data_IF_873019876396
#
_entry.id   IF_873019876396
#
_cell.length_a   1.000
_cell.length_b   1.000
_cell.length_c   1.000
_cell.angle_alpha   90.00
_cell.angle_beta   90.00
_cell.angle_gamma   90.00
#
_symmetry.space_group_name_H-M   'P 1'
#
loop_
_entity.id
_entity.type
_entity.pdbx_description
1 polymer ?
#
# COMPACT_ATOMS: atom_id res chain seq x y z
N UNK A 1 38.87 17.08 -3.83
CA UNK A 1 37.82 16.12 -4.44
C UNK A 1 37.04 16.42 -6.06
N UNK A 2 37.53 15.88 -7.26
CA UNK A 2 37.13 16.74 -8.39
C UNK A 2 36.04 16.73 -8.92
N UNK A 3 34.76 16.06 -7.90
CA UNK A 3 33.42 16.08 -8.58
C UNK A 3 32.57 16.65 -7.79
N UNK A 4 32.53 16.68 -6.48
CA UNK A 4 32.27 17.77 -5.21
C UNK A 4 31.45 19.20 -6.11
N UNK A 5 30.08 19.16 -6.22
CA UNK A 5 29.53 20.60 -6.44
C UNK A 5 29.02 21.40 -5.36
N UNK A 6 28.29 20.90 -4.73
CA UNK A 6 27.40 21.24 -3.12
C UNK A 6 27.17 20.12 -2.45
N UNK A 7 27.16 20.75 -1.59
CA UNK A 7 26.44 19.44 0.07
C UNK A 7 24.97 19.14 -0.45
N UNK A 8 24.11 19.47 -0.95
CA UNK A 8 22.90 19.29 -1.42
C UNK A 8 21.93 20.03 -0.90
N UNK A 9 21.88 20.18 0.89
CA UNK A 9 20.74 20.44 1.35
C UNK A 9 20.04 21.79 0.86
N UNK A 10 20.39 22.52 -0.42
CA UNK A 10 20.13 23.34 -0.88
C UNK A 10 20.08 22.83 -2.33
N UNK A 11 19.03 23.52 -3.21
CA UNK A 11 18.72 23.15 -4.36
C UNK A 11 18.06 24.51 -5.19
N UNK A 12 18.70 24.64 -6.13
CA UNK A 12 17.86 25.63 -6.85
C UNK A 12 17.19 24.71 -7.88
N UNK A 13 15.90 25.12 -7.90
CA UNK A 13 14.60 24.54 -9.26
C UNK A 13 13.86 25.69 -9.98
N UNK A 14 13.22 25.04 -10.57
CA UNK A 14 12.04 25.98 -11.36
C UNK A 14 10.62 25.50 -10.90
N UNK A 15 10.27 27.23 -9.92
CA UNK A 15 9.48 26.89 -9.27
C UNK A 15 8.15 26.82 -9.84
N UNK A 16 7.44 25.57 -9.74
CA UNK A 16 5.89 24.78 -10.17
C UNK A 16 4.88 25.41 -10.49
N UNK A 17 4.86 26.58 -9.43
CA UNK A 17 3.67 27.67 -9.29
C UNK A 17 4.55 28.97 -8.62
N UNK A 18 3.74 29.87 -8.22
CA UNK A 18 4.03 31.17 -7.48
C UNK A 18 3.50 30.79 -6.03
N UNK A 19 5.51 30.70 -5.69
CA UNK A 19 5.74 30.18 -4.39
C UNK A 19 6.23 31.45 -3.30
N UNK A 20 5.86 31.28 -1.92
CA UNK A 20 6.18 32.30 -1.17
C UNK A 20 7.41 31.84 -0.52
N UNK A 21 8.24 32.87 0.26
CA UNK A 21 9.37 32.35 1.00
C UNK A 21 8.95 31.30 2.17
N UNK A 22 9.28 30.37 2.03
CA UNK A 22 9.00 29.36 3.74
C UNK A 22 7.71 28.51 3.23
N UNK A 23 7.79 28.76 2.10
CA UNK A 23 5.88 27.35 1.24
C UNK A 23 6.88 26.54 0.91
N UNK A 24 6.53 25.80 0.97
CA UNK A 24 6.51 24.27 0.45
C UNK A 24 6.50 23.98 -1.21
N UNK A 25 6.56 23.39 -2.13
CA UNK A 25 6.75 23.13 -2.98
C UNK A 25 7.32 21.76 -3.78
N UNK A 26 6.92 21.03 -4.78
CA UNK A 26 7.51 19.91 -5.50
C UNK A 26 7.58 19.91 -6.82
N UNK A 27 9.13 19.65 -7.15
CA UNK A 27 9.49 19.40 -8.55
C UNK A 27 9.92 18.15 -8.72
N UNK A 28 9.24 17.22 -9.55
CA UNK A 28 9.13 15.56 -9.80
C UNK A 28 9.31 14.84 -8.57
N UNK A 29 10.20 14.44 -8.21
CA UNK A 29 10.03 13.88 -6.23
C UNK A 29 10.88 14.73 -5.36
N UNK A 30 11.43 15.97 -5.66
CA UNK A 30 11.96 16.65 -5.21
C UNK A 30 10.48 17.89 -4.06
N UNK A 31 10.99 17.66 -2.74
CA UNK A 31 9.62 18.91 -1.93
C UNK A 31 11.24 19.77 -1.51
N UNK A 32 10.81 20.92 -1.47
CA UNK A 32 11.79 21.84 -0.75
C UNK A 32 10.99 23.15 -0.30
N UNK A 33 11.83 23.96 0.72
CA UNK A 33 10.80 25.27 0.96
C UNK A 33 11.84 25.78 0.42
N UNK A 34 10.65 26.98 -0.28
CA UNK A 34 11.40 28.26 -0.70
C UNK A 34 12.34 29.19 0.22
N UNK A 35 13.16 29.99 -0.33
CA UNK A 35 14.46 30.72 0.17
C UNK A 35 13.39 32.14 0.29
N UNK A 36 12.87 32.51 -1.00
CA UNK A 36 12.62 33.52 -1.30
C UNK A 36 10.78 33.46 -2.07
N UNK A 37 10.16 34.34 -2.04
CA UNK A 37 9.30 34.72 -3.44
C UNK A 37 9.35 34.44 -4.42
N UNK A 38 9.08 33.86 -5.58
CA UNK A 38 9.19 33.27 -7.07
C UNK A 38 8.71 33.01 -7.52
N UNK A 39 8.24 33.69 -8.72
CA UNK A 39 7.05 33.32 -9.45
C UNK A 39 7.39 32.17 -10.28
N UNK A 40 5.84 31.68 -10.43
CA UNK A 40 5.98 30.40 -11.51
C UNK A 40 6.95 29.93 -12.80
N UNK A 41 7.69 29.32 -13.07
CA UNK A 41 9.10 29.37 -14.39
C UNK A 41 10.23 29.64 -13.85
N UNK A 42 10.60 31.07 -12.66
CA UNK A 42 11.53 30.91 -12.06
C UNK A 42 12.28 30.47 -11.19
N UNK A 43 13.95 30.31 -11.24
CA UNK A 43 14.84 30.21 -10.84
C UNK A 43 14.06 30.09 -9.17
N UNK A 44 14.22 29.29 -7.98
CA UNK A 44 13.89 29.15 -6.52
C UNK A 44 15.11 28.61 -5.93
N UNK A 45 15.90 29.28 -5.03
CA UNK A 45 16.28 28.62 -4.07
C UNK A 45 15.83 27.83 -3.21
N UNK A 46 15.86 26.80 -2.92
CA UNK A 46 14.94 26.24 -1.83
C UNK A 46 15.99 25.10 -1.37
N UNK A 47 15.66 24.83 0.29
CA UNK A 47 16.21 23.95 1.14
C UNK A 47 15.79 22.53 1.33
N UNK A 48 15.77 21.52 1.10
CA UNK A 48 15.23 19.85 1.19
C UNK A 48 15.69 19.11 1.98
N UNK A 49 16.33 20.08 3.32
CA UNK A 49 16.22 18.98 4.13
C UNK A 49 16.32 20.19 5.86
N UNK A 50 16.18 19.88 7.00
CA UNK A 50 15.98 20.68 7.91
C UNK A 50 14.44 20.46 8.44
N UNK A 51 14.31 21.36 9.69
CA UNK A 51 13.12 21.57 10.24
C UNK A 51 12.01 22.92 9.90
N UNK A 52 10.83 22.44 9.22
CA UNK A 52 9.76 23.82 8.96
C UNK A 52 8.63 23.85 9.50
N UNK A 53 7.94 24.50 9.87
CA UNK A 53 6.12 24.93 10.00
C UNK A 53 5.38 24.86 8.63
N UNK A 54 5.33 23.95 8.39
CA UNK A 54 4.37 23.70 6.81
C UNK A 54 3.31 23.93 7.28
N UNK A 55 1.92 24.47 6.18
CA UNK A 55 0.21 24.33 6.46
C UNK A 55 0.35 23.30 5.90
N UNK A 56 -0.72 22.93 7.21
CA UNK A 56 -1.45 21.73 6.99
C UNK A 56 -3.11 21.45 6.78
N UNK A 57 -3.31 20.45 6.34
CA UNK A 57 -4.98 20.20 6.22
C UNK A 57 -5.41 20.28 7.29
N UNK A 58 -6.85 19.26 7.46
CA UNK A 58 -7.50 19.34 8.82
C UNK A 58 -7.05 17.97 9.15
N UNK A 59 -5.87 17.17 8.75
CA UNK A 59 -5.10 16.39 9.50
C UNK A 59 -4.75 16.46 10.91
N UNK A 60 -4.65 15.00 11.54
CA UNK A 60 -4.07 15.52 13.00
C UNK A 60 -2.84 14.59 12.73
N UNK A 61 -1.77 15.20 13.44
CA UNK A 61 -0.38 14.55 13.53
C UNK A 61 -0.21 13.88 14.97
N UNK A 62 0.36 13.09 15.67
CA UNK A 62 0.77 12.85 16.81
C UNK A 62 2.93 13.07 16.58
N UNK A 63 3.62 13.28 17.68
CA UNK A 63 4.93 13.22 17.48
C UNK A 63 5.72 12.05 17.04
N UNK A 64 6.10 12.29 15.37
CA UNK A 64 6.56 10.66 14.96
C UNK A 64 5.95 10.23 13.46
N UNK A 65 4.81 11.16 13.88
CA UNK A 65 4.02 10.69 12.45
C UNK A 65 4.78 11.02 11.36
N UNK A 66 4.12 10.54 10.02
CA UNK A 66 4.99 10.69 8.63
C UNK A 66 4.16 11.67 8.19
N UNK A 67 4.79 12.85 7.85
CA UNK A 67 3.94 14.25 6.94
C UNK A 67 4.51 13.50 5.23
N UNK A 68 2.79 13.86 4.84
CA UNK A 68 3.19 13.64 3.31
C UNK A 68 2.53 15.51 2.60
N UNK A 69 2.75 15.64 1.60
CA UNK A 69 2.85 17.07 0.52
C UNK A 69 1.89 16.39 -0.36
N UNK A 70 0.30 17.15 -0.23
CA UNK A 70 -0.43 17.44 -1.76
C UNK A 70 -0.02 18.17 -2.42
N UNK A 71 0.32 17.99 -3.06
CA UNK A 71 0.53 18.70 -4.59
C UNK A 71 -0.42 19.63 -4.75
N UNK A 72 -1.98 19.05 -4.79
CA UNK A 72 -3.18 19.51 -5.47
C UNK A 72 -3.41 20.71 -4.40
N UNK A 73 -3.39 20.50 -3.13
CA UNK A 73 -4.10 21.46 -2.18
C UNK A 73 -2.86 22.43 -1.55
N UNK A 74 -1.60 21.69 -2.20
CA UNK A 74 -0.24 22.58 -1.51
C UNK A 74 -0.03 22.54 -0.25
N UNK A 75 -0.37 21.84 0.90
CA UNK A 75 -0.40 21.40 1.90
C UNK A 75 0.21 20.50 2.58
N UNK A 76 0.72 20.12 3.99
CA UNK A 76 0.76 18.81 4.51
C UNK A 76 -0.23 18.34 5.21
N UNK A 77 -0.27 16.59 4.30
CA UNK A 77 -1.79 15.82 4.70
C UNK A 77 -0.71 14.59 5.34
N UNK A 78 -1.58 13.93 6.59
CA UNK A 78 -1.45 12.17 6.71
C UNK A 78 -2.14 11.42 5.71
N UNK A 79 -3.02 11.81 4.55
CA UNK A 79 -3.45 10.78 3.57
C UNK A 79 -2.24 10.51 2.54
N UNK A 80 -1.92 8.84 3.05
CA UNK A 80 -1.18 8.20 1.96
C UNK A 80 -1.36 7.98 0.45
N UNK A 81 -0.60 7.29 -0.49
CA UNK A 81 -1.07 7.12 -1.91
C UNK A 81 -0.11 8.08 -2.72
N UNK A 82 -0.69 9.39 -3.30
CA UNK A 82 -0.46 9.88 -4.37
C UNK A 82 0.45 11.22 -3.82
N UNK A 83 0.33 11.55 -2.21
CA UNK A 83 1.22 12.52 -1.59
C UNK A 83 2.74 11.99 -1.69
N UNK A 84 3.40 13.12 -1.87
CA UNK A 84 4.82 12.58 -1.40
C UNK A 84 5.33 12.34 0.01
N UNK A 85 5.74 11.84 0.57
CA UNK A 85 6.26 11.16 2.14
C UNK A 85 7.46 12.32 1.86
N UNK A 86 7.07 13.81 3.26
CA UNK A 86 8.27 14.34 2.79
C UNK A 86 8.79 14.63 4.05
N UNK A 87 8.55 13.84 5.39
CA UNK A 87 9.17 13.73 6.26
C UNK A 87 8.29 13.16 7.73
N UNK A 88 9.27 13.59 8.83
CA UNK A 88 8.44 13.56 10.09
C UNK A 88 7.94 14.44 10.51
N UNK A 89 6.89 14.39 11.57
CA UNK A 89 6.22 15.48 12.62
C UNK A 89 7.08 15.46 13.71
N UNK A 90 7.64 16.71 14.24
CA UNK A 90 8.49 16.66 15.34
C UNK A 90 7.54 17.27 16.40
N UNK A 91 6.35 17.76 16.69
CA UNK A 91 5.50 18.01 17.60
C UNK A 91 4.12 18.01 16.72
N UNK A 92 3.46 17.80 18.17
CA UNK A 92 1.74 16.79 17.62
C UNK A 92 1.07 18.45 16.79
N UNK A 93 0.31 17.69 16.63
CA UNK A 93 -0.59 18.96 15.51
C UNK A 93 -2.26 18.34 15.78
N UNK A 94 -3.17 19.37 16.49
CA UNK A 94 -4.53 18.95 15.93
C UNK A 94 -5.19 19.53 15.20
N UNK A 95 -6.12 19.14 14.53
CA UNK A 95 -7.60 19.25 13.77
C UNK A 95 -7.62 21.09 13.65
N UNK A 96 -7.49 21.95 14.49
CA UNK A 96 -7.08 23.29 14.73
C UNK A 96 -5.96 23.79 14.20
N UNK A 97 -4.73 23.37 14.31
CA UNK A 97 -3.74 24.06 14.18
C UNK A 97 -3.58 24.14 12.35
N UNK A 98 -3.02 25.52 12.23
CA UNK A 98 -3.02 25.78 11.08
C UNK A 98 -1.22 25.41 10.14
N UNK A 99 -0.69 24.94 11.15
CA UNK A 99 0.91 24.50 10.93
C UNK A 99 0.97 22.78 11.76
N UNK A 100 2.23 22.39 10.63
CA UNK A 100 2.78 21.54 11.46
C UNK A 100 4.22 21.39 11.29
N UNK A 101 5.03 20.85 12.07
CA UNK A 101 6.33 20.82 12.41
C UNK A 101 6.73 19.82 11.67
N UNK A 102 7.70 19.68 10.89
CA UNK A 102 7.85 18.55 9.86
C UNK A 102 9.86 18.67 9.72
N UNK A 103 10.50 17.63 10.38
CA UNK A 103 11.79 17.31 9.55
C UNK A 103 11.89 16.64 8.84
N UNK A 104 12.54 17.32 7.41
CA UNK A 104 12.34 16.41 6.23
C UNK A 104 12.76 15.79 5.82
N UNK A 105 12.89 14.96 5.21
CA UNK A 105 13.65 13.52 4.85
C UNK A 105 15.11 13.39 3.77
N UNK A 106 15.09 14.86 3.58
CA UNK A 106 15.49 15.02 2.09
C UNK A 106 14.77 14.13 1.04
N UNK A 107 15.28 14.58 -0.45
CA UNK A 107 14.90 13.63 -1.63
C UNK A 107 14.03 12.25 -0.98
N UNK A 108 13.00 12.31 -1.42
CA UNK A 108 12.47 11.05 -0.49
C UNK A 108 12.98 9.61 -1.57
N UNK A 109 13.97 9.09 -1.80
CA UNK A 109 13.94 7.92 -2.64
C UNK A 109 12.67 7.08 -2.08
N UNK A 110 11.46 7.32 -2.01
CA UNK A 110 10.76 6.13 -2.53
C UNK A 110 9.07 6.76 -2.94
N UNK A 111 9.14 6.82 -4.46
CA UNK A 111 7.83 6.76 -4.77
C UNK A 111 6.52 5.38 -4.71
N UNK A 112 7.48 4.16 -4.27
CA UNK A 112 7.20 3.04 -3.79
C UNK A 112 5.34 2.39 -3.92
N UNK A 113 5.06 3.11 -3.01
CA UNK A 113 4.10 2.73 -2.06
C UNK A 113 2.56 3.18 -2.55
N UNK A 114 2.46 4.20 -3.43
CA UNK A 114 1.33 4.17 -4.24
C UNK A 114 1.06 3.06 -5.10
N UNK A 115 1.85 2.09 -5.97
CA UNK A 115 1.68 1.50 -6.99
C UNK A 115 2.25 0.15 -6.78
N UNK A 116 3.24 0.17 -5.60
CA UNK A 116 4.22 -1.06 -5.43
C UNK A 116 3.61 -2.32 -5.36
N UNK A 117 4.29 -3.52 -5.66
CA UNK A 117 3.82 -4.73 -5.15
C UNK A 117 2.97 -4.49 -3.28
N UNK A 118 1.77 -4.69 -3.68
CA UNK A 118 0.94 -5.17 -2.05
C UNK A 118 0.68 -6.50 -1.89
N UNK A 119 0.00 -6.76 -0.30
CA UNK A 119 0.08 -8.47 -0.29
C UNK A 119 -2.06 -8.14 0.16
N UNK A 120 -2.56 -8.95 -0.17
CA UNK A 120 -3.72 -9.38 0.35
C UNK A 120 -3.42 -10.63 1.09
N UNK A 121 -3.96 -10.19 2.57
CA UNK A 121 -4.07 -11.97 3.23
C UNK A 121 -5.20 -12.27 3.92
N UNK A 122 -5.12 -13.48 3.58
CA UNK A 122 -7.00 -14.33 4.47
C UNK A 122 -5.97 -15.54 5.02
N UNK A 123 -6.67 -15.72 5.75
CA UNK A 123 -6.36 -16.94 6.57
C UNK A 123 -8.06 -17.46 7.19
N UNK A 124 -8.13 -18.79 6.41
CA UNK A 124 -9.10 -20.12 6.49
C UNK A 124 -8.55 -20.94 7.65
N UNK A 125 -9.33 -20.59 8.98
CA UNK A 125 -9.50 -21.50 10.56
C UNK A 125 -10.19 -22.37 10.38
N UNK A 126 -10.43 -24.03 10.26
CA UNK A 126 -12.07 -24.54 10.58
C UNK A 126 -12.19 -23.85 12.21
N UNK A 127 -11.81 -24.06 12.91
CA UNK A 127 -12.38 -23.71 14.30
C UNK A 127 -12.99 -22.57 14.09
N UNK A 128 -12.81 -21.30 13.09
CA UNK A 128 -13.06 -20.17 13.21
C UNK A 128 -14.31 -20.38 12.04
N UNK A 129 -13.91 -20.84 11.26
CA UNK A 129 -14.94 -20.17 9.61
C UNK A 129 -15.94 -21.91 9.75
N UNK A 130 -15.34 -22.72 9.98
CA UNK A 130 -16.24 -24.23 9.83
C UNK A 130 -15.81 -24.70 8.60
N UNK A 131 -16.59 -25.78 8.35
CA UNK A 131 -16.49 -26.77 7.26
C UNK A 131 -16.64 -26.33 5.59
N UNK A 132 -17.67 -25.25 5.46
CA UNK A 132 -18.23 -25.23 4.24
C UNK A 132 -17.39 -23.72 3.60
N UNK A 133 -17.67 -24.11 2.49
CA UNK A 133 -17.69 -22.19 1.64
C UNK A 133 -17.87 -21.29 2.73
N UNK A 134 -16.71 -20.52 2.76
CA UNK A 134 -17.06 -18.79 3.58
C UNK A 134 -15.96 -18.04 2.71
N UNK A 135 -16.35 -16.82 3.25
CA UNK A 135 -15.34 -15.61 3.13
C UNK A 135 -14.69 -15.68 4.77
N UNK A 136 -13.44 -16.24 4.93
CA UNK A 136 -12.85 -16.34 5.99
C UNK A 136 -13.06 -15.06 6.66
N UNK A 137 -13.02 -15.19 8.10
CA UNK A 137 -13.16 -13.94 9.58
C UNK A 137 -11.87 -12.79 9.01
N UNK A 138 -10.71 -13.50 9.06
CA UNK A 138 -9.92 -13.18 8.68
C UNK A 138 -9.69 -12.79 6.96
N UNK A 139 -9.73 -11.97 6.28
CA UNK A 139 -9.46 -11.38 4.66
C UNK A 139 -9.92 -10.31 4.41
N UNK A 140 -8.52 -9.82 4.10
CA UNK A 140 -8.49 -8.31 3.29
C UNK A 140 -9.14 -8.22 2.21
N UNK A 141 -9.66 -7.16 1.61
CA UNK A 141 -9.93 -6.57 0.17
C UNK A 141 -9.12 -6.33 -0.36
N UNK A 142 -9.18 -7.10 -1.74
CA UNK A 142 -8.34 -7.01 -2.85
C UNK A 142 -9.39 -5.49 -3.83
N UNK A 143 -8.29 -4.83 -3.54
CA UNK A 143 -9.15 -3.11 -4.55
C UNK A 143 -9.60 -3.52 -6.19
N UNK A 144 -10.78 -2.71 -6.43
CA UNK A 144 -10.76 -2.58 -7.99
C UNK A 144 -9.50 -2.07 -8.63
N UNK A 145 -9.37 -2.67 -9.68
CA UNK A 145 -8.39 -2.36 -10.50
C UNK A 145 -7.01 -3.23 -9.90
N UNK A 146 -7.18 -3.51 -8.83
CA UNK A 146 -5.51 -4.07 -8.64
C UNK A 146 -5.30 -5.75 -9.70
N UNK A 147 -4.69 -5.55 -10.12
CA UNK A 147 -3.30 -7.08 -10.72
C UNK A 147 -3.41 -7.92 -9.93
N UNK A 148 -4.05 -9.16 -10.04
CA UNK A 148 -3.09 -10.05 -8.82
C UNK A 148 -2.44 -11.08 -9.53
N UNK A 149 -1.10 -11.19 -9.54
CA UNK A 149 -0.34 -12.16 -10.68
C UNK A 149 0.68 -13.13 -9.59
N UNK A 150 0.42 -13.32 -8.13
CA UNK A 150 1.19 -14.13 -7.76
C UNK A 150 0.80 -14.31 -6.55
N UNK A 151 1.74 -14.55 -5.47
CA UNK A 151 1.53 -15.77 -4.18
C UNK A 151 2.00 -16.72 -3.82
N UNK A 152 1.43 -16.75 -2.63
CA UNK A 152 1.70 -18.13 -1.55
C UNK A 152 0.37 -18.81 -1.07
N UNK A 153 -0.46 -19.91 -1.33
CA UNK A 153 -1.43 -20.22 -0.49
C UNK A 153 -0.45 -21.55 0.42
N UNK A 154 -0.70 -21.68 1.57
CA UNK A 154 -0.09 -22.08 2.64
C UNK A 154 -1.09 -23.35 3.56
N UNK A 155 -1.16 -24.46 3.79
CA UNK A 155 -1.74 -24.81 4.75
C UNK A 155 -1.21 -25.56 6.00
N UNK A 156 -1.01 -24.59 7.02
CA UNK A 156 -0.18 -24.32 8.04
C UNK A 156 -1.06 -25.86 8.82
N UNK A 157 -1.71 -26.28 8.87
CA UNK A 157 -1.95 -27.72 9.54
C UNK A 157 -2.93 -28.21 8.80
N UNK A 158 -2.87 -29.49 8.56
CA UNK A 158 -2.85 -30.35 7.13
C UNK A 158 -4.62 -30.41 7.54
N UNK A 159 -5.65 -29.66 6.25
CA UNK A 159 -6.72 -30.13 5.48
C UNK A 159 -7.17 -31.22 5.95
N UNK A 160 -8.37 -31.72 6.29
CA UNK A 160 -8.73 -33.20 6.36
C UNK A 160 -10.14 -32.88 5.64
N UNK A 161 -11.25 -34.02 5.29
CA UNK A 161 -12.41 -33.57 5.12
C UNK A 161 -12.68 -35.47 4.72
N UNK A 162 -14.27 -35.79 4.92
CA UNK A 162 -14.57 -37.18 5.01
C UNK A 162 -14.17 -36.99 2.85
N UNK A 163 -13.88 -38.16 2.64
CA UNK A 163 -13.81 -38.12 0.90
C UNK A 163 -13.00 -37.18 0.29
N UNK A 164 -12.88 -37.06 -0.65
CA UNK A 164 -12.17 -36.69 -1.81
C UNK A 164 -12.72 -34.58 -1.75
N UNK A 165 -12.59 -34.12 -0.62
CA UNK A 165 -12.67 -32.65 -0.36
C UNK A 165 -11.85 -31.86 -1.55
N UNK A 166 -12.21 -30.69 -2.19
CA UNK A 166 -11.40 -29.95 -3.07
C UNK A 166 -12.00 -28.36 -2.37
N UNK A 167 -10.50 -27.55 -2.33
CA UNK A 167 -10.58 -26.53 -1.80
C UNK A 167 -10.13 -25.46 -3.21
N UNK A 168 -10.65 -24.39 -3.61
CA UNK A 168 -10.42 -23.33 -4.15
C UNK A 168 -10.45 -22.02 -3.90
N UNK A 169 -10.25 -21.15 -4.15
CA UNK A 169 -9.37 -19.77 -3.97
C UNK A 169 -9.70 -18.82 -4.70
N UNK A 170 -10.81 -17.77 -4.36
CA UNK A 170 -10.76 -16.84 -5.52
C UNK A 170 -11.36 -15.41 -4.35
N UNK A 171 -11.83 -14.42 -5.32
CA UNK A 171 -12.36 -13.29 -4.43
C UNK A 171 -14.21 -13.37 -4.83
N UNK A 172 -14.68 -13.26 -3.77
CA UNK A 172 -16.23 -12.36 -3.52
C UNK A 172 -17.09 -11.56 -4.75
N UNK A 173 -16.02 -11.12 -5.09
CA UNK A 173 -16.36 -9.78 -5.84
C UNK A 173 -15.12 -9.59 -7.10
N UNK A 174 -15.45 -9.04 -8.81
CA UNK A 174 -14.61 -8.54 -9.06
C UNK A 174 -13.34 -9.44 -9.97
N UNK A 175 -13.89 -11.10 -9.68
CA UNK A 175 -13.27 -12.09 -10.47
C UNK A 175 -13.84 -13.10 -9.79
N UNK A 176 -13.32 -14.54 -10.32
CA UNK A 176 -14.15 -15.67 -10.03
C UNK A 176 -13.73 -16.83 -8.49
N UNK A 177 -14.27 -17.65 -8.20
CA UNK A 177 -13.71 -18.23 -6.90
C UNK A 177 -12.55 -19.24 -6.88
N UNK A 178 -12.05 -19.40 -8.05
CA UNK A 178 -10.90 -19.99 -7.85
C UNK A 178 -9.86 -19.61 -8.91
N UNK A 179 -9.74 -17.96 -8.82
CA UNK A 179 -8.84 -17.17 -9.82
C UNK A 179 -8.03 -16.97 -9.22
N UNK A 180 -7.77 -17.40 -7.58
CA UNK A 180 -6.28 -17.46 -6.86
C UNK A 180 -5.45 -18.42 -6.74
N UNK A 181 -6.58 -19.57 -6.59
CA UNK A 181 -6.28 -20.98 -6.59
C UNK A 181 -7.16 -21.57 -7.24
N UNK A 182 -6.99 -22.61 -8.46
CA UNK A 182 -7.77 -24.17 -9.37
C UNK A 182 -8.07 -24.65 -8.08
N UNK A 183 -9.42 -25.39 -7.62
CA UNK A 183 -9.67 -26.35 -7.67
C UNK A 183 -8.55 -27.85 -7.14
N UNK A 184 -8.20 -27.59 -5.97
CA UNK A 184 -6.46 -28.48 -5.11
C UNK A 184 -7.21 -29.19 -4.27
N UNK A 185 -7.11 -30.61 -4.30
CA UNK A 185 -7.40 -31.59 -3.06
C UNK A 185 -7.40 -32.05 -2.10
N UNK A 186 -7.69 -31.93 -1.14
CA UNK A 186 -7.09 -32.02 0.20
C UNK A 186 -5.57 -32.85 0.57
N UNK A 187 -5.79 -33.72 0.15
CA UNK A 187 -4.19 -34.53 -0.21
C UNK A 187 -2.91 -33.16 -0.47
N UNK A 188 -3.28 -32.76 -1.43
CA UNK A 188 -2.11 -31.68 -1.82
C UNK A 188 -2.12 -30.50 -0.46
N UNK A 189 -3.06 -30.04 0.34
CA UNK A 189 -2.64 -29.28 1.68
C UNK A 189 -2.66 -30.00 2.99
N UNK A 190 -1.82 -31.00 2.80
CA UNK A 190 -0.68 -31.14 4.36
C UNK A 190 -0.41 -30.29 5.30
N UNK A 191 0.27 -30.67 5.94
CA UNK A 191 0.73 -29.85 6.86
C UNK A 191 1.90 -29.15 6.28
N UNK A 192 2.22 -27.77 6.75
CA UNK A 192 3.20 -27.02 5.89
C UNK A 192 3.34 -26.61 4.17
N UNK A 193 1.72 -27.64 3.29
CA UNK A 193 2.26 -27.71 2.32
C UNK A 193 1.83 -26.24 1.45
N UNK A 194 3.08 -25.92 0.71
CA UNK A 194 3.18 -24.73 -0.31
C UNK A 194 2.68 -25.17 -1.28
N UNK A 195 1.47 -24.45 -1.69
CA UNK A 195 0.93 -24.80 -3.03
C UNK A 195 0.67 -23.34 -3.67
N UNK A 196 1.47 -23.10 -5.33
CA UNK A 196 1.41 -22.69 -6.09
C UNK A 196 0.64 -21.52 -6.56
N UNK A 197 -0.07 -20.62 -6.31
CA UNK A 197 -1.48 -20.15 -6.89
C UNK A 197 -1.26 -20.28 -8.37
N UNK A 198 -2.27 -20.11 -8.32
CA UNK A 198 -3.05 -20.01 -10.31
C UNK A 198 -2.78 -18.59 -10.46
N UNK A 199 -3.15 -17.82 -9.39
CA UNK A 199 -2.42 -16.18 -10.03
C UNK A 199 -1.32 -16.45 -10.57
N UNK A 200 -0.27 -17.14 -10.63
CA UNK A 200 1.23 -17.06 -10.77
C UNK A 200 1.42 -17.27 -12.52
N UNK A 201 0.02 -18.44 -12.92
CA UNK A 201 0.74 -18.69 -13.94
C UNK A 201 -0.28 -17.51 -15.18
N UNK A 202 -1.70 -17.66 -14.79
CA UNK A 202 -3.01 -16.70 -14.79
C UNK A 202 -3.39 -15.53 -14.34
N UNK A 203 -2.41 -14.25 -14.20
CA UNK A 203 -2.33 -13.09 -13.77
C UNK A 203 -4.40 -12.18 -14.00
N UNK A 204 -5.21 -11.66 -13.16
CA UNK A 204 -5.99 -11.40 -13.40
C UNK A 204 -6.32 -10.15 -12.78
N UNK A 205 -6.99 -9.30 -12.89
CA UNK A 205 -7.20 -7.95 -13.00
C UNK A 205 -8.78 -7.70 -12.45
N UNK A 206 -9.27 -7.24 -11.18
CA UNK A 206 -10.25 -7.16 -9.94
C UNK A 206 -11.30 -6.19 -10.60
N UNK A 207 -12.37 -6.27 -11.23
CA UNK A 207 -13.37 -5.86 -11.88
C UNK A 207 -14.40 -4.91 -11.19
N UNK A 208 -14.18 -5.36 -9.66
CA UNK A 208 -14.41 -4.67 -8.49
C UNK A 208 -13.96 -5.03 -6.88
N UNK A 209 -13.78 -4.42 -6.21
CA UNK A 209 -13.30 -4.64 -4.61
C UNK A 209 -13.69 -5.71 -4.40
N UNK A 210 -13.32 -6.56 -4.17
CA UNK A 210 -13.52 -8.45 -3.14
C UNK A 210 -12.37 -8.72 -2.52
N UNK A 211 -13.46 -9.40 -1.14
CA UNK A 211 -12.38 -10.21 -0.50
C UNK A 211 -12.07 -11.25 -0.89
N UNK A 212 -11.60 -12.02 -0.54
CA UNK A 212 -10.63 -13.40 -0.54
C UNK A 212 -11.56 -14.93 -0.12
N UNK A 213 -12.35 -15.62 -1.13
CA UNK A 213 -13.07 -16.49 -0.43
C UNK A 213 -12.55 -17.76 -0.51
N UNK A 214 -12.67 -18.75 0.42
CA UNK A 214 -12.21 -19.75 0.46
C UNK A 214 -13.74 -20.86 -0.03
N UNK A 215 -13.68 -21.68 -1.29
CA UNK A 215 -15.13 -22.62 -1.98
C UNK A 215 -14.18 -23.69 -1.54
N UNK A 216 -15.30 -24.62 -0.80
CA UNK A 216 -15.26 -26.29 -0.87
C UNK A 216 -15.81 -26.93 -1.76
N UNK A 217 -16.00 -27.80 -2.06
CA UNK A 217 -16.11 -28.74 -2.91
C UNK A 217 -16.23 -30.08 -2.29
N UNK A 218 -17.30 -31.11 -2.53
CA UNK A 218 -17.17 -32.32 -2.86
C UNK A 218 -17.25 -32.93 -1.01
N UNK A 219 -18.03 -32.19 -0.24
CA UNK A 219 -17.84 -32.42 1.15
C UNK A 219 -17.39 -31.34 2.24
N UNK A 220 -17.75 -30.73 3.20
CA UNK A 220 -17.28 -30.04 4.41
C UNK A 220 -15.89 -30.78 4.71
N UNK A 221 -15.24 -29.46 4.75
CA UNK A 221 -13.74 -29.54 5.46
C UNK A 221 -13.77 -30.26 7.13
N UNK A 222 -13.34 -31.25 7.82
CA UNK A 222 -13.35 -31.14 9.23
C UNK A 222 -12.27 -30.97 9.90
N UNK A 223 -11.05 -30.14 9.37
CA UNK A 223 -9.82 -29.13 10.21
C UNK A 223 -9.32 -28.48 9.03
N UNK A 224 -8.41 -28.44 9.64
CA UNK A 224 -7.14 -27.69 8.64
C UNK A 224 -7.33 -25.80 8.82
N UNK A 225 -6.17 -25.44 8.68
CA UNK A 225 -5.51 -23.94 8.43
C UNK A 225 -5.43 -23.64 7.12
N UNK A 226 -5.91 -22.76 6.21
CA UNK A 226 -4.93 -22.16 4.96
C UNK A 226 -4.92 -20.39 5.12
N UNK A 227 -3.47 -20.48 4.87
CA UNK A 227 -3.44 -19.11 4.81
C UNK A 227 -3.16 -18.93 3.28
N UNK A 228 -3.81 -17.48 2.55
CA UNK A 228 -3.39 -17.06 1.47
C UNK A 228 -2.30 -15.42 1.36
N UNK A 229 -1.49 -15.46 0.64
CA UNK A 229 -0.93 -14.64 0.32
C UNK A 229 -0.86 -14.03 -0.90
N UNK A 230 -2.11 -12.95 -1.48
CA UNK A 230 -2.28 -12.71 -2.58
C UNK A 230 -1.45 -11.26 -3.23
N UNK A 231 -0.90 -11.65 -4.24
CA UNK A 231 0.54 -10.65 -4.19
C UNK A 231 -0.84 -9.52 -5.71
N UNK A 232 -0.22 -8.77 -5.41
CA UNK A 232 -1.02 -8.01 -6.34
C UNK A 232 -0.40 -6.15 -6.41
N UNK A 233 -0.78 -5.68 -7.76
CA UNK A 233 -0.42 -4.03 -7.94
C UNK A 233 -1.81 -3.25 -7.95
N UNK A 234 -1.91 -1.93 -7.53
CA UNK A 234 -3.34 -1.22 -7.87
C UNK A 234 -2.76 -0.78 -9.46
N UNK A 235 -2.85 -1.30 -10.47
CA UNK A 235 -2.75 -0.06 -11.74
C UNK A 235 -3.49 1.11 -11.64
N UNK A 236 -2.30 2.32 -11.62
CA UNK A 236 -3.44 3.11 -12.28
C UNK A 236 -4.62 3.85 -12.67
N UNK A 237 -5.97 4.03 -12.12
CA UNK A 237 -7.32 4.36 -12.61
C UNK A 237 -6.79 5.60 -13.46
#
# INVERSE_FOLDING_TARGET
MNNFVKSGDNLTLAAPYDVLSGGGFKVGNVFGVAANDTLSGADVECDVEGVYDLAKDASTFAQGDLAYWDDTAKKVTSTVASNLLIGAVEVAAATGAAVVRVNLFGVPGFSGQAHGLKVAYAKYDFSVDGGASCTPAVSDTIPINAVVYGGGVVSTTAVAAAGGATVSIGTVAGSGAASILAATGKASLGTNAVVVPTAVATPFKMTAAGKINVTVATGPLTAGVIEVWALYATAAA
#
